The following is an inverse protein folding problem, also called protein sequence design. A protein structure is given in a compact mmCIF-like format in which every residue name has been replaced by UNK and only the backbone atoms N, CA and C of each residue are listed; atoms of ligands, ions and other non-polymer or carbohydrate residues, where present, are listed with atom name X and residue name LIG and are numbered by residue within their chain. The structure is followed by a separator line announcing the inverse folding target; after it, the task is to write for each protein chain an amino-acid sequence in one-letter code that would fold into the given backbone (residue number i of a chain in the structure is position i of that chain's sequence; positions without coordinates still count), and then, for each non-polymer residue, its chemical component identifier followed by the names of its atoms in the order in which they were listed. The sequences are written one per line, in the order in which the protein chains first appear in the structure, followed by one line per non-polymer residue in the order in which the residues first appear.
data_IF_166479908418
#
_entry.id   IF_166479908418
#
_cell.length_a   1.000
_cell.length_b   1.000
_cell.length_c   1.000
_cell.angle_alpha   90.00
_cell.angle_beta   90.00
_cell.angle_gamma   90.00
#
_symmetry.space_group_name_H-M   'P 1'
#
loop_
_entity.id
_entity.type
_entity.pdbx_description
1 polymer ?
#
# COMPACT_ATOMS: atom_id res chain seq x y z
N UNK A 1 -21.87 0.63 12.21
CA UNK A 1 -20.77 1.32 13.55
C UNK A 1 -20.41 2.78 13.00
N UNK A 2 -21.44 3.53 13.93
CA UNK A 2 -21.69 5.04 13.41
C UNK A 2 -20.34 5.45 13.87
N UNK A 3 -20.50 7.12 13.46
CA UNK A 3 -19.40 7.43 13.38
C UNK A 3 -18.59 7.89 14.95
N UNK A 4 -19.32 7.98 16.15
CA UNK A 4 -18.81 7.76 17.36
C UNK A 4 -18.04 6.37 17.46
N UNK A 5 -18.30 5.33 17.22
CA UNK A 5 -17.09 4.04 17.07
C UNK A 5 -15.80 4.24 16.69
N UNK A 6 -15.84 5.57 15.60
CA UNK A 6 -14.71 5.60 14.68
C UNK A 6 -13.63 6.77 14.81
N UNK A 7 -14.46 7.76 16.31
CA UNK A 7 -13.33 9.10 16.89
C UNK A 7 -12.81 7.95 17.98
N UNK A 8 -13.46 7.22 18.61
CA UNK A 8 -12.94 5.80 19.77
C UNK A 8 -11.79 5.30 18.99
N UNK A 9 -11.53 5.18 18.06
CA UNK A 9 -10.49 4.30 17.41
C UNK A 9 -9.13 4.55 16.69
N UNK A 10 -9.25 6.38 16.47
CA UNK A 10 -8.18 7.27 16.23
C UNK A 10 -7.86 6.70 14.47
N UNK A 11 -8.54 6.68 13.74
CA UNK A 11 -8.16 6.81 12.20
C UNK A 11 -8.64 7.76 11.70
N UNK A 12 -7.27 8.81 11.56
CA UNK A 12 -7.31 10.20 10.95
C UNK A 12 -7.42 10.51 9.88
N UNK A 13 -8.28 10.47 9.40
CA UNK A 13 -8.71 10.84 7.34
C UNK A 13 -8.85 12.37 7.00
N UNK A 14 -7.79 12.35 5.62
CA UNK A 14 -7.37 13.01 4.85
C UNK A 14 -8.90 14.47 4.61
N UNK A 15 -8.73 15.49 4.93
CA UNK A 15 -10.15 16.55 4.83
C UNK A 15 -10.87 16.51 2.90
N UNK A 16 -9.50 15.99 2.15
CA UNK A 16 -10.24 15.50 0.72
C UNK A 16 -11.11 14.64 0.48
N UNK A 17 -11.12 13.83 1.45
CA UNK A 17 -12.50 12.48 1.13
C UNK A 17 -13.50 12.30 1.85
N UNK A 18 -13.88 13.34 2.75
CA UNK A 18 -14.97 13.65 3.37
C UNK A 18 -16.73 13.62 2.33
N UNK A 19 -16.67 14.59 1.26
CA UNK A 19 -17.72 14.74 0.63
C UNK A 19 -18.21 12.73 -0.31
N UNK A 20 -17.31 11.73 -0.29
CA UNK A 20 -17.68 10.69 -0.73
C UNK A 20 -18.26 9.34 0.27
N UNK A 21 -17.77 9.82 2.03
CA UNK A 21 -17.80 8.94 2.96
C UNK A 21 -19.13 9.61 3.70
N UNK A 22 -19.50 10.82 3.28
CA UNK A 22 -20.65 11.33 3.76
C UNK A 22 -22.30 10.84 2.97
N UNK A 23 -23.09 10.38 3.09
CA UNK A 23 -24.76 10.32 2.68
C UNK A 23 -24.89 11.96 2.37
N UNK A 24 -24.74 12.09 1.32
CA UNK A 24 -25.88 14.20 1.07
C UNK A 24 -27.47 13.86 1.58
N UNK A 25 -28.24 12.89 1.73
CA UNK A 25 -29.60 12.75 2.72
C UNK A 25 -29.38 12.68 3.73
N UNK A 26 -28.62 12.42 4.44
CA UNK A 26 -28.41 11.93 5.82
C UNK A 26 -26.98 12.70 6.69
N UNK A 27 -26.40 13.35 6.03
CA UNK A 27 -25.16 13.93 6.44
C UNK A 27 -24.53 13.13 7.08
N UNK A 28 -24.68 11.86 7.34
CA UNK A 28 -23.92 10.75 8.36
C UNK A 28 -22.31 10.30 7.56
N UNK A 29 -21.29 10.16 8.10
CA UNK A 29 -20.26 9.66 7.65
C UNK A 29 -19.82 8.38 7.88
N UNK A 30 -19.78 7.29 7.18
CA UNK A 30 -19.54 6.20 7.04
C UNK A 30 -18.18 5.51 7.00
N UNK A 31 -18.47 4.51 7.82
CA UNK A 31 -16.54 3.34 8.00
C UNK A 31 -16.93 1.96 7.70
N UNK A 32 -15.77 1.50 7.72
CA UNK A 32 -15.80 -0.56 7.44
C UNK A 32 -17.36 -0.74 6.88
N UNK A 33 -17.89 -1.67 7.43
CA UNK A 33 -18.54 -2.36 6.56
C UNK A 33 -19.95 -1.87 5.16
N UNK A 34 -19.99 -0.34 6.40
CA UNK A 34 -21.22 1.03 5.56
C UNK A 34 -20.16 1.30 4.26
N UNK A 35 -19.23 1.65 4.37
CA UNK A 35 -18.52 2.21 3.05
C UNK A 35 -18.02 1.35 2.50
N UNK A 36 -18.36 -0.32 2.47
CA UNK A 36 -18.48 -1.33 1.60
C UNK A 36 -19.58 -1.39 0.86
N UNK A 37 -20.33 -1.30 1.75
CA UNK A 37 -21.93 -1.61 1.30
C UNK A 37 -22.43 -0.43 0.86
N UNK A 38 -21.53 1.04 0.31
CA UNK A 38 -21.99 2.08 -0.45
C UNK A 38 -21.15 2.07 -1.78
N UNK A 39 -19.53 1.70 -1.31
CA UNK A 39 -18.80 1.36 -2.69
C UNK A 39 -19.38 -0.04 -3.31
N UNK A 40 -20.34 -1.51 -2.85
CA UNK A 40 -20.83 -1.91 -3.93
C UNK A 40 -22.13 -1.54 -4.29
N UNK A 41 -23.20 -0.82 -3.67
CA UNK A 41 -24.44 -0.54 -4.12
C UNK A 41 -23.59 0.87 -5.23
N UNK A 42 -22.44 1.48 -5.42
CA UNK A 42 -22.17 2.28 -6.33
C UNK A 42 -21.45 1.38 -7.15
N UNK A 43 -20.81 0.73 -7.17
CA UNK A 43 -20.23 -0.11 -7.99
C UNK A 43 -21.40 -0.75 -8.89
N UNK A 44 -22.51 -1.51 -8.42
CA UNK A 44 -23.93 -2.08 -9.57
C UNK A 44 -24.04 -0.83 -10.09
N UNK A 45 -24.31 0.45 -9.29
CA UNK A 45 -25.44 1.31 -9.88
C UNK A 45 -23.89 2.35 -10.87
N UNK A 46 -22.98 1.68 -10.97
CA UNK A 46 -22.01 2.48 -12.11
C UNK A 46 -20.99 1.48 -13.02
N UNK A 47 -21.54 0.26 -12.68
CA UNK A 47 -21.09 -0.81 -14.12
C UNK A 47 -21.71 -0.41 -15.45
N UNK A 48 -22.43 0.36 -15.39
CA UNK A 48 -23.04 0.80 -16.70
C UNK A 48 -22.39 1.91 -17.24
N UNK A 49 -21.47 2.98 -16.54
CA UNK A 49 -20.40 3.71 -16.84
C UNK A 49 -19.50 3.60 -17.95
N UNK A 50 -18.64 4.41 -18.26
CA UNK A 50 -17.69 3.94 -19.44
C UNK A 50 -16.19 3.57 -18.14
N UNK A 51 -15.66 2.78 -18.30
CA UNK A 51 -14.02 2.01 -17.61
C UNK A 51 -13.38 3.52 -17.26
N UNK A 52 -12.80 4.29 -18.32
CA UNK A 52 -12.41 5.60 -17.94
C UNK A 52 -13.15 6.53 -16.92
N UNK A 53 -14.23 6.59 -16.24
CA UNK A 53 -14.96 7.48 -15.72
C UNK A 53 -14.86 6.94 -13.82
N UNK A 54 -14.24 8.38 -13.92
CA UNK A 54 -13.61 8.40 -12.36
C UNK A 54 -14.35 7.81 -10.65
N UNK A 55 -15.71 8.44 -11.35
CA UNK A 55 -16.90 7.74 -9.90
C UNK A 55 -16.19 6.19 -10.36
N UNK A 56 -16.56 5.42 -11.08
CA UNK A 56 -16.44 4.10 -11.32
C UNK A 56 -15.13 3.32 -10.67
N UNK A 57 -13.72 3.96 -11.01
CA UNK A 57 -12.89 3.53 -10.66
C UNK A 57 -12.30 3.64 -8.88
N UNK A 58 -13.23 5.18 -8.35
CA UNK A 58 -12.99 5.06 -6.92
C UNK A 58 -14.10 4.56 -5.87
N UNK A 59 -15.33 3.66 -6.98
CA UNK A 59 -15.72 3.24 -6.22
C UNK A 59 -15.51 1.82 -5.98
N UNK A 60 -14.89 0.81 -7.17
CA UNK A 60 -14.00 -0.14 -6.75
C UNK A 60 -12.95 -0.60 -5.76
N UNK A 61 -12.19 1.08 -6.08
CA UNK A 61 -10.95 0.81 -4.51
C UNK A 61 -11.84 1.30 -3.72
N UNK A 62 -12.99 1.87 -3.32
CA UNK A 62 -13.98 1.73 -2.07
C UNK A 62 -14.03 0.78 -1.08
N UNK A 63 -14.78 -0.58 -2.21
CA UNK A 63 -15.18 -1.52 -2.50
C UNK A 63 -14.28 -2.54 -1.41
N UNK A 64 -12.99 -2.34 -2.57
CA UNK A 64 -11.58 -3.43 -2.50
C UNK A 64 -11.60 -2.97 -0.42
N UNK A 65 -11.12 -1.97 -0.49
CA UNK A 65 -10.37 -0.93 0.74
C UNK A 65 -11.50 -1.64 2.07
N UNK A 66 -12.87 -1.41 2.09
CA UNK A 66 -13.81 -1.74 2.68
C UNK A 66 -14.02 -3.24 2.68
N UNK A 67 -13.61 -4.10 1.87
CA UNK A 67 -13.52 -5.39 1.92
C UNK A 67 -12.61 -5.95 2.79
N UNK A 68 -11.34 -5.44 2.25
CA UNK A 68 -9.99 -5.75 3.37
C UNK A 68 -10.40 -5.50 4.44
N UNK A 69 -10.54 -3.83 4.91
CA UNK A 69 -10.80 -3.70 6.39
C UNK A 69 -11.77 -4.19 7.72
N UNK A 70 -12.97 -5.51 6.48
CA UNK A 70 -13.88 -6.20 7.03
C UNK A 70 -12.80 -7.49 6.92
N UNK A 71 -12.04 -8.21 6.93
CA UNK A 71 -11.37 -9.41 7.01
C UNK A 71 -11.52 -10.07 5.43
N UNK A 72 -12.65 -9.71 4.78
CA UNK A 72 -13.23 -10.46 3.54
C UNK A 72 -11.67 -10.34 2.25
N UNK A 73 -10.56 -10.54 2.86
CA UNK A 73 -9.54 -10.44 1.63
C UNK A 73 -9.47 -11.00 0.62
N UNK A 74 -10.02 -12.22 0.57
CA UNK A 74 -10.09 -12.97 -0.94
C UNK A 74 -10.97 -12.07 -2.01
N UNK A 75 -12.20 -11.32 -1.46
CA UNK A 75 -13.32 -11.08 -2.31
C UNK A 75 -12.29 -9.35 -2.45
N UNK A 76 -11.71 -8.85 -1.67
CA UNK A 76 -11.24 -7.45 -1.74
C UNK A 76 -10.46 -7.42 -2.93
N UNK A 77 -9.64 -8.53 -2.96
CA UNK A 77 -8.64 -9.00 -4.59
C UNK A 77 -9.15 -9.23 -5.66
N UNK A 78 -10.35 -10.08 -5.34
CA UNK A 78 -11.12 -10.05 -7.02
C UNK A 78 -11.36 -8.50 -7.37
N UNK A 79 -11.63 -8.08 -6.62
CA UNK A 79 -12.18 -6.48 -7.08
C UNK A 79 -10.93 -5.52 -7.34
N UNK A 80 -9.77 -5.88 -6.49
CA UNK A 80 -8.63 -5.15 -6.93
C UNK A 80 -7.58 -5.65 -8.41
N UNK A 81 -8.41 -6.99 -8.59
CA UNK A 81 -7.63 -7.46 -9.67
C UNK A 81 -8.67 -6.94 -11.32
N UNK A 82 -10.02 -6.79 -11.19
CA UNK A 82 -10.52 -6.60 -11.99
C UNK A 82 -9.97 -4.83 -11.89
N UNK A 83 -10.22 -4.20 -11.11
CA UNK A 83 -9.37 -2.77 -10.87
C UNK A 83 -8.13 -2.64 -11.68
N UNK A 84 -7.66 -3.38 -11.35
CA UNK A 84 -6.14 -3.50 -11.59
C UNK A 84 -6.37 -3.97 -13.90
N UNK A 85 -6.89 -4.69 -14.24
CA UNK A 85 -7.22 -4.91 -15.32
C UNK A 85 -8.13 -3.83 -16.09
N UNK A 86 -8.97 -3.28 -15.60
CA UNK A 86 -9.49 -2.14 -16.07
C UNK A 86 -8.50 -1.13 -16.44
N UNK A 87 -7.96 -0.63 -15.16
CA UNK A 87 -6.83 0.36 -15.00
C UNK A 87 -5.73 0.03 -16.81
N UNK A 88 -5.61 -0.84 -17.08
CA UNK A 88 -4.51 -1.46 -18.24
C UNK A 88 -5.07 -1.56 -19.32
N UNK A 89 -6.35 -1.56 -19.51
CA UNK A 89 -7.36 -1.60 -20.71
C UNK A 89 -7.55 0.05 -21.02
N UNK A 90 -8.06 0.94 -20.48
CA UNK A 90 -8.19 1.75 -20.87
C UNK A 90 -6.70 3.01 -20.48
N UNK A 91 -5.59 2.49 -20.38
CA UNK A 91 -4.28 3.05 -19.90
C UNK A 91 -3.66 4.59 -19.17
N UNK A 92 -4.64 4.00 -18.38
CA UNK A 92 -4.33 4.76 -17.21
C UNK A 92 -2.94 5.07 -16.62
N UNK A 93 -2.53 6.17 -16.06
CA UNK A 93 -1.31 6.72 -15.64
C UNK A 93 -0.72 5.70 -14.52
N UNK A 94 0.63 5.12 -14.98
CA UNK A 94 1.44 4.29 -13.77
C UNK A 94 1.23 4.74 -12.68
N UNK A 95 0.55 5.98 -12.30
CA UNK A 95 0.52 6.38 -10.63
C UNK A 95 -0.73 5.60 -10.27
N UNK A 96 -1.95 5.98 -11.13
CA UNK A 96 -2.86 4.90 -10.64
C UNK A 96 -2.85 3.35 -10.52
N UNK A 97 -1.97 2.92 -11.19
CA UNK A 97 -2.00 1.15 -11.42
C UNK A 97 -0.94 1.62 -9.71
N UNK A 98 -0.35 1.76 -9.99
CA UNK A 98 1.05 1.32 -8.19
C UNK A 98 0.39 1.59 -7.09
N UNK A 99 -1.18 2.39 -7.29
CA UNK A 99 -1.86 2.28 -6.19
C UNK A 99 -2.69 1.39 -5.65
N UNK A 100 -3.21 0.55 -6.97
CA UNK A 100 -4.12 -0.63 -7.00
C UNK A 100 -2.80 -1.91 -6.46
N UNK A 101 -1.63 -1.71 -7.05
CA UNK A 101 -0.96 -2.69 -6.64
C UNK A 101 -0.27 -2.95 -5.34
N UNK A 102 0.22 -1.66 -4.95
CA UNK A 102 -0.03 -1.92 -3.50
C UNK A 102 -1.30 -2.41 -2.16
N UNK A 103 -2.56 -1.97 -2.74
CA UNK A 103 -3.32 -2.97 -2.36
C UNK A 103 -3.03 -4.16 -2.99
N UNK A 104 -3.38 -4.75 -3.92
CA UNK A 104 -3.36 -6.01 -4.08
C UNK A 104 -1.83 -6.74 -3.32
N UNK A 105 -0.99 -6.28 -3.14
CA UNK A 105 0.29 -6.79 -2.65
C UNK A 105 -0.14 -7.03 -0.84
N UNK A 106 -0.72 -5.86 -0.32
CA UNK A 106 -1.20 -5.95 1.12
C UNK A 106 -2.20 -7.02 1.36
N UNK A 107 -3.81 -7.43 0.08
CA UNK A 107 -4.36 -8.44 0.64
C UNK A 107 -3.25 -9.70 0.02
N UNK A 108 -2.90 -9.71 -0.94
CA UNK A 108 -1.76 -11.30 -0.86
C UNK A 108 -1.18 -11.82 0.43
N UNK A 109 -0.43 -10.58 1.23
CA UNK A 109 0.50 -10.36 2.26
C UNK A 109 -0.88 -10.60 3.38
N UNK A 110 -2.02 -10.11 3.81
CA UNK A 110 -2.95 -11.06 4.56
C UNK A 110 -3.74 -12.18 4.36
N UNK A 111 -3.85 -12.94 3.12
CA UNK A 111 -4.23 -14.81 2.70
C UNK A 111 -2.93 -14.93 2.55
N UNK A 112 -1.88 -14.87 3.52
CA UNK A 112 -0.58 -15.44 3.67
C UNK A 112 0.27 -15.79 2.22
N UNK A 113 0.09 -15.28 1.08
CA UNK A 113 0.43 -15.33 -0.62
C UNK A 113 1.76 -14.21 -0.32
N UNK A 114 2.67 -14.19 0.54
CA UNK A 114 3.54 -13.26 1.09
C UNK A 114 4.44 -13.69 -0.62
N UNK A 115 5.34 -14.14 -1.99
CA UNK A 115 5.75 -14.61 -2.80
C UNK A 115 5.11 -13.66 -3.75
N UNK A 116 3.95 -13.50 -4.01
CA UNK A 116 3.22 -12.20 -5.04
C UNK A 116 3.28 -11.49 -4.23
N UNK A 117 2.73 -10.93 -3.04
CA UNK A 117 2.68 -9.64 -2.26
C UNK A 117 4.43 -8.98 -2.77
N UNK A 118 5.52 -9.88 -2.36
CA UNK A 118 6.75 -9.75 -2.60
C UNK A 118 7.20 -9.10 -4.33
N UNK A 119 6.63 -10.18 -5.36
CA UNK A 119 7.06 -9.55 -6.27
C UNK A 119 6.33 -8.20 -6.63
N UNK A 120 4.50 -8.01 -6.29
CA UNK A 120 4.12 -6.94 -6.91
C UNK A 120 5.02 -5.63 -6.24
N UNK A 121 5.28 -6.03 -4.66
CA UNK A 121 5.96 -4.75 -4.22
C UNK A 121 7.56 -4.62 -4.94
N UNK A 122 8.00 -4.69 -5.65
CA UNK A 122 9.60 -5.12 -5.90
C UNK A 122 9.44 -4.30 -7.34
N UNK A 123 8.00 -4.39 -8.00
CA UNK A 123 7.62 -3.95 -9.11
C UNK A 123 7.27 -2.74 -8.92
N UNK A 124 6.29 -2.31 -8.03
CA UNK A 124 6.48 -0.92 -7.29
C UNK A 124 7.40 -0.34 -7.22
N UNK A 125 8.40 -0.49 -6.24
CA UNK A 125 9.61 0.13 -6.23
C UNK A 125 10.54 0.55 -7.21
N UNK A 126 10.50 -0.47 -8.33
CA UNK A 126 11.50 -0.53 -9.27
C UNK A 126 10.86 0.27 -10.34
N UNK A 127 9.20 0.70 -10.36
CA UNK A 127 8.74 1.87 -11.07
C UNK A 127 8.30 2.89 -10.25
N UNK A 128 8.51 2.83 -9.23
CA UNK A 128 8.89 4.43 -8.28
C UNK A 128 10.55 5.06 -8.33
N UNK A 129 11.34 4.14 -8.43
CA UNK A 129 12.81 4.76 -9.00
C UNK A 129 12.45 4.74 -10.39
N UNK A 130 12.11 4.38 -11.37
CA UNK A 130 11.87 5.30 -12.52
C UNK A 130 11.33 6.19 -12.68
N UNK A 131 9.88 6.76 -12.16
CA UNK A 131 9.36 7.95 -12.01
C UNK A 131 9.48 9.13 -11.50
N UNK A 132 9.83 8.66 -10.77
CA UNK A 132 10.36 9.77 -9.37
C UNK A 132 11.52 9.88 -8.95
N UNK A 133 12.56 9.10 -9.17
CA UNK A 133 13.79 8.95 -8.71
C UNK A 133 14.46 8.65 -7.70
N UNK A 134 15.38 7.91 -6.92
CA UNK A 134 15.43 7.94 -5.97
C UNK A 134 15.20 8.52 -4.67
N UNK A 135 15.38 9.40 -4.26
CA UNK A 135 15.30 10.60 -3.60
C UNK A 135 13.79 10.46 -3.24
N UNK A 136 13.30 10.69 -4.02
CA UNK A 136 11.54 10.66 -3.79
C UNK A 136 10.87 10.01 -2.66
N UNK A 137 10.27 11.17 -1.66
CA UNK A 137 9.35 9.88 -0.58
C UNK A 137 9.04 8.99 -0.84
N UNK A 138 7.63 8.78 -1.90
CA UNK A 138 7.29 7.37 -2.31
C UNK A 138 8.04 6.54 -2.70
N UNK A 139 8.97 6.20 -3.06
CA UNK A 139 10.35 5.85 -3.42
C UNK A 139 11.05 5.04 -1.88
N UNK A 140 10.78 5.59 -1.35
CA UNK A 140 11.79 5.55 0.20
C UNK A 140 10.64 4.54 0.74
N UNK A 141 9.08 5.08 0.81
CA UNK A 141 8.22 3.96 0.95
C UNK A 141 7.69 2.73 0.41
N UNK A 142 8.00 2.83 -0.75
CA UNK A 142 7.67 1.61 -1.89
C UNK A 142 9.12 0.60 -1.16
N UNK A 143 10.51 1.02 -1.07
CA UNK A 143 11.76 0.34 -0.83
C UNK A 143 11.10 -0.32 0.74
N UNK A 144 10.75 0.49 1.65
CA UNK A 144 10.36 -0.12 3.04
C UNK A 144 9.62 -1.08 2.72
N UNK A 145 8.57 -1.03 2.13
CA UNK A 145 7.34 -1.75 2.70
C UNK A 145 8.15 -3.20 0.94
N UNK A 146 8.42 -2.98 0.42
CA UNK A 146 8.97 -4.18 0.10
C UNK A 146 10.19 -5.10 1.16
N UNK A 147 11.01 -4.05 1.11
CA UNK A 147 11.92 -4.63 2.44
C UNK A 147 11.74 -5.81 3.33
N UNK A 148 10.17 -4.71 4.07
CA UNK A 148 9.45 -5.58 4.97
C UNK A 148 8.73 -7.37 4.76
N UNK A 149 8.00 -6.93 3.40
CA UNK A 149 7.81 -8.66 2.63
C UNK A 149 8.67 -9.63 2.50
N UNK A 150 10.25 -8.57 2.13
CA UNK A 150 11.44 -9.56 1.97
C UNK A 150 12.08 -9.97 3.06
N UNK A 151 11.76 -9.57 4.20
CA UNK A 151 11.99 -10.09 5.98
C UNK A 151 10.98 -11.02 6.48
N UNK A 152 9.82 -11.57 5.73
CA UNK A 152 8.44 -12.31 6.04
C UNK A 152 8.71 -13.33 5.22
N UNK A 153 9.34 -13.65 4.22
CA UNK A 153 9.96 -14.35 3.14
C UNK A 153 11.25 -14.87 3.78
N UNK A 154 12.14 -14.39 4.70
CA UNK A 154 13.45 -15.04 5.26
C UNK A 154 14.51 -14.67 4.24
N UNK A 155 14.38 -13.53 3.37
CA UNK A 155 14.65 -12.91 1.81
C UNK A 155 15.84 -12.46 1.88
N UNK A 156 16.83 -12.63 3.30
CA UNK A 156 17.97 -11.93 3.95
C UNK A 156 18.76 -10.95 2.57
N UNK A 157 19.31 -11.30 1.72
CA UNK A 157 20.05 -11.01 0.84
C UNK A 157 19.27 -9.70 -0.06
N UNK A 158 17.99 -9.86 -0.43
CA UNK A 158 17.48 -8.67 -1.07
C UNK A 158 16.78 -7.91 -0.33
N UNK A 159 16.73 -7.79 1.46
CA UNK A 159 16.70 -7.32 2.25
C UNK A 159 18.03 -6.32 1.86
N UNK A 160 19.16 -6.92 2.03
CA UNK A 160 20.45 -6.11 2.37
C UNK A 160 21.08 -5.09 1.03
N UNK A 161 20.37 -6.02 -0.50
CA UNK A 161 20.46 -5.06 -1.75
C UNK A 161 19.66 -4.25 -1.78
N UNK A 162 18.21 -4.03 -1.12
CA UNK A 162 17.47 -2.71 -1.15
C UNK A 162 18.12 -1.72 -0.38
N UNK A 163 18.00 -2.12 0.97
CA UNK A 163 18.03 -1.08 2.08
C UNK A 163 19.65 -0.71 2.12
N UNK A 164 20.48 -1.55 1.69
CA UNK A 164 21.70 -1.00 1.41
C UNK A 164 21.95 0.61 0.53
N UNK A 165 21.26 0.46 -0.38
CA UNK A 165 21.26 1.47 -1.70
C UNK A 165 19.88 2.87 -0.82
N UNK A 166 18.90 2.39 0.10
CA UNK A 166 17.71 3.06 0.37
C UNK A 166 18.37 3.71 1.29
N UNK A 167 18.83 3.62 2.12
CA UNK A 167 19.14 4.07 3.50
C UNK A 167 19.34 5.46 3.24
N UNK A 168 20.87 5.54 2.45
CA UNK A 168 21.70 6.51 2.70
C UNK A 168 21.23 7.62 1.94
N UNK A 169 20.02 7.22 1.11
CA UNK A 169 19.51 8.48 0.66
C UNK A 169 18.76 8.63 1.44
N UNK A 170 17.58 8.21 2.09
CA UNK A 170 16.69 8.09 2.97
C UNK A 170 17.69 9.10 4.41
N UNK A 171 18.79 9.13 4.66
CA UNK A 171 19.44 9.66 5.36
C UNK A 171 19.86 11.27 4.79
N UNK A 172 20.15 11.16 3.85
CA UNK A 172 20.71 12.83 3.46
C UNK A 172 19.27 13.56 2.54
N UNK A 173 18.30 12.74 2.06
CA UNK A 173 16.39 13.88 1.92
C UNK A 173 15.64 14.00 3.14
N UNK A 174 15.84 13.16 3.85
CA UNK A 174 14.82 13.01 5.17
C UNK A 174 15.34 13.60 6.66
N UNK A 175 17.14 13.20 7.05
CA UNK A 175 17.93 13.15 7.90
C UNK A 175 17.56 11.97 9.11
N UNK A 176 18.73 11.50 10.04
CA UNK A 176 18.95 10.76 10.92
C UNK A 176 17.43 10.47 11.64
N UNK A 177 16.75 11.56 12.29
CA UNK A 177 16.18 11.26 13.41
C UNK A 177 14.93 10.82 12.27
N UNK A 178 14.38 11.03 11.29
CA UNK A 178 13.47 10.63 10.70
C UNK A 178 12.40 9.63 10.78
N UNK A 179 11.49 9.45 11.20
CA UNK A 179 10.49 7.86 11.36
C UNK A 179 10.65 6.81 10.13
N UNK A 180 10.84 7.39 8.95
CA UNK A 180 11.21 6.54 7.77
C UNK A 180 12.27 5.85 7.74
N UNK A 181 13.29 7.00 7.86
CA UNK A 181 14.60 6.51 7.84
C UNK A 181 15.37 5.42 8.95
N UNK A 182 14.64 5.69 10.65
CA UNK A 182 14.73 5.10 11.67
C UNK A 182 14.16 3.36 11.42
N UNK A 183 12.89 3.50 10.18
CA UNK A 183 12.25 2.18 9.73
C UNK A 183 13.14 1.41 9.12
N UNK A 184 13.28 2.01 7.85
CA UNK A 184 14.48 1.20 6.88
C UNK A 184 15.93 0.51 7.72
N UNK A 185 16.39 1.46 8.71
CA UNK A 185 17.40 1.04 9.32
C UNK A 185 17.13 0.13 10.52
N UNK A 186 15.80 0.05 10.76
CA UNK A 186 14.92 -1.20 11.47
C UNK A 186 14.99 -2.29 10.79
N UNK A 187 14.76 -2.58 9.66
CA UNK A 187 14.41 -3.18 8.55
C UNK A 187 15.45 -3.71 8.38
N UNK A 188 16.80 -3.13 7.85
CA UNK A 188 17.80 -3.60 8.39
C UNK A 188 18.92 -4.31 8.87
N UNK A 189 18.53 -3.93 10.20
CA UNK A 189 19.10 -4.60 11.47
C UNK A 189 18.19 -6.39 11.31
N UNK A 190 16.94 -6.18 11.30
CA UNK A 190 16.27 -7.61 11.24
C UNK A 190 16.31 -7.82 9.91
N UNK A 191 16.57 -7.83 8.90
CA UNK A 191 16.96 -8.23 7.99
C UNK A 191 18.46 -9.01 8.01
N UNK A 192 19.38 -8.65 8.32
CA UNK A 192 20.69 -8.75 8.66
C UNK A 192 20.76 -10.09 10.48
N UNK A 193 20.01 -9.63 11.34
CA UNK A 193 20.03 -10.77 12.50
C UNK A 193 19.40 -12.05 12.31
N UNK A 194 18.42 -11.93 10.85
CA UNK A 194 17.79 -13.62 10.60
C UNK A 194 18.86 -13.92 9.76
N UNK A 195 20.49 -13.13 8.92
CA UNK A 195 21.00 -14.07 7.98
C UNK A 195 22.17 -14.42 9.10
N UNK A 196 22.79 -15.66 8.48
CA UNK A 196 23.69 -16.11 9.32
C UNK A 196 24.92 -15.77 8.52
N UNK A 197 24.89 -15.20 7.69
CA UNK A 197 26.30 -14.82 7.01
C UNK A 197 26.33 -13.04 7.23
N UNK A 198 25.60 -12.56 7.68
CA UNK A 198 25.79 -11.10 8.04
C UNK A 198 27.32 -10.83 8.79
N UNK A 199 27.78 -9.85 8.44
CA UNK A 199 29.28 -9.48 8.40
C UNK A 199 29.57 -8.12 9.58
N UNK A 200 30.30 -7.96 10.31
CA UNK A 200 30.53 -7.22 11.46
C UNK A 200 29.80 -5.80 10.62
N UNK A 201 30.82 -5.51 9.66
CA UNK A 201 30.57 -4.45 8.97
C UNK A 201 29.23 -4.07 8.16
N UNK A 202 28.39 -4.88 8.22
CA UNK A 202 26.91 -5.34 8.10
C UNK A 202 25.95 -4.60 9.27
N UNK A 203 26.53 -5.03 10.54
CA UNK A 203 26.01 -4.48 11.79
C UNK A 203 26.17 -3.50 11.97
N UNK A 204 27.39 -2.69 11.79
CA UNK A 204 27.87 -1.23 12.02
C UNK A 204 27.11 -0.40 11.20
N UNK A 205 26.76 -0.85 9.69
CA UNK A 205 25.78 0.16 8.91
C UNK A 205 24.27 0.18 8.94
N UNK A 206 24.38 -0.97 9.67
CA UNK A 206 22.80 -0.95 10.59
C UNK A 206 22.59 0.23 12.10
N UNK A 207 23.77 0.54 13.00
CA UNK A 207 23.25 1.34 13.89
C UNK A 207 24.25 2.67 13.58
#
# INVERSE_FOLDING_TARGET
ILFEEAEENNLDLEPSWRRWNTCSLCEQSYHGVVKHALGWACWKTYVGRPEADWTRRSAMRQVANGLSAAGHHEDALTVEEAQLSMLRRIGASEYNILGVQNNLAASYAQLGRHDEASRIQGDVYHVHVKLNGEEHIGTLLAALDYATTLITLDRCQEVKSVLRKTMPVARRVLGEGNDLTLRLRWNYAKGLYKNSAATLDDLREAV
#
